data_IF_470635176921
#
_entry.id   IF_470635176921
#
_cell.length_a   1.000
_cell.length_b   1.000
_cell.length_c   1.000
_cell.angle_alpha   90.00
_cell.angle_beta   90.00
_cell.angle_gamma   90.00
#
_symmetry.space_group_name_H-M   'P 1'
#
loop_
_entity.id
_entity.type
_entity.pdbx_description
1 polymer ?
#
# COMPACT_ATOMS: atom_id res chain seq x y z
N UNK A 1 -9.59 0.28 -14.89
CA UNK A 1 -8.30 -0.72 -15.45
C UNK A 1 -7.17 0.35 -15.73
N UNK A 2 -7.09 1.45 -15.17
CA UNK A 2 -6.09 2.49 -15.38
C UNK A 2 -4.64 1.62 -14.51
N UNK A 3 -3.34 2.00 -15.05
CA UNK A 3 -2.39 1.84 -13.87
C UNK A 3 -2.37 3.10 -13.09
N UNK A 4 -1.86 2.49 -11.74
CA UNK A 4 -1.80 3.73 -10.53
C UNK A 4 -0.32 3.76 -10.31
N UNK A 5 0.04 5.09 -10.37
CA UNK A 5 1.15 5.22 -9.84
C UNK A 5 1.19 6.18 -8.12
N UNK A 6 2.36 5.78 -7.80
CA UNK A 6 2.32 6.50 -6.69
C UNK A 6 3.81 6.27 -6.58
N UNK A 7 4.82 7.53 -6.19
CA UNK A 7 5.97 7.34 -5.98
C UNK A 7 6.84 6.63 -7.32
N UNK A 8 7.76 5.49 -6.50
CA UNK A 8 8.55 4.42 -7.55
C UNK A 8 7.58 3.69 -7.94
N UNK A 9 5.97 3.09 -7.55
CA UNK A 9 5.30 1.99 -7.52
C UNK A 9 4.35 2.50 -8.76
N UNK A 10 4.36 1.37 -9.66
CA UNK A 10 3.22 1.42 -10.42
C UNK A 10 2.76 0.00 -10.56
N UNK A 11 1.00 -0.25 -10.47
CA UNK A 11 0.34 -1.17 -9.96
C UNK A 11 -0.65 -0.84 -11.52
N UNK A 12 -0.78 -2.04 -12.01
CA UNK A 12 -1.24 -2.40 -13.44
C UNK A 12 -2.63 -3.03 -12.55
N UNK A 13 -3.70 -3.13 -12.64
CA UNK A 13 -4.88 -4.01 -12.56
C UNK A 13 -5.02 -4.64 -13.53
N UNK A 14 -5.09 -4.60 -14.58
CA UNK A 14 -5.16 -5.49 -15.54
C UNK A 14 -4.61 -6.84 -15.75
N UNK A 15 -3.07 -7.07 -15.42
CA UNK A 15 -2.18 -7.97 -15.52
C UNK A 15 -2.15 -8.05 -13.96
N UNK A 16 -2.28 -7.38 -12.99
CA UNK A 16 -2.29 -7.50 -11.71
C UNK A 16 -1.06 -7.52 -11.35
N UNK A 17 -0.20 -6.71 -11.35
CA UNK A 17 1.48 -6.87 -11.16
C UNK A 17 1.75 -5.37 -11.05
N UNK A 18 2.82 -5.58 -10.25
CA UNK A 18 3.08 -4.44 -9.23
C UNK A 18 4.58 -4.37 -9.58
N UNK A 19 5.38 -2.82 -10.08
CA UNK A 19 6.67 -2.61 -10.28
C UNK A 19 7.16 -1.44 -9.51
N UNK A 20 8.75 -1.95 -9.02
CA UNK A 20 9.01 -0.74 -8.93
C UNK A 20 10.55 -0.41 -9.88
N UNK A 21 10.09 0.46 -10.80
CA UNK A 21 10.65 0.49 -11.71
C UNK A 21 11.25 -0.53 -12.57
N UNK A 22 12.30 -1.42 -12.93
CA UNK A 22 11.94 -2.68 -13.65
C UNK A 22 12.14 -3.75 -13.03
N UNK A 23 11.80 -3.69 -11.67
CA UNK A 23 11.71 -4.99 -10.45
C UNK A 23 9.77 -5.09 -10.11
N UNK A 24 9.88 -6.76 -10.37
CA UNK A 24 8.12 -6.30 -10.08
C UNK A 24 8.17 -7.09 -8.71
N UNK A 25 7.18 -6.67 -8.23
CA UNK A 25 6.91 -7.02 -6.95
C UNK A 25 5.93 -8.08 -6.67
N UNK A 26 6.21 -9.19 -6.04
CA UNK A 26 5.27 -10.16 -6.06
C UNK A 26 4.40 -9.76 -4.49
N UNK A 27 2.97 -9.99 -4.80
CA UNK A 27 2.12 -10.30 -3.71
C UNK A 27 1.41 -10.50 -4.27
N UNK A 28 0.30 -11.12 -2.68
CA UNK A 28 -0.48 -11.90 -2.98
C UNK A 28 -1.97 -11.61 -3.36
N UNK A 29 -2.14 -11.90 -3.25
CA UNK A 29 -4.17 -11.11 -3.88
C UNK A 29 -5.08 -10.37 -2.87
N UNK A 30 -4.95 -10.88 -1.85
CA UNK A 30 -5.20 -9.61 -0.44
C UNK A 30 -4.43 -8.39 -0.52
N UNK A 31 -3.18 -8.52 -0.43
CA UNK A 31 -2.06 -7.30 -0.56
C UNK A 31 -1.78 -6.93 -1.76
N UNK A 32 -2.44 -7.17 -2.85
CA UNK A 32 -2.27 -6.34 -3.90
C UNK A 32 -3.74 -5.84 -4.08
N UNK A 33 -4.91 -6.21 -3.89
CA UNK A 33 -5.93 -5.20 -3.55
C UNK A 33 -5.90 -4.08 -1.84
N UNK A 34 -4.95 -4.32 -1.23
CA UNK A 34 -4.84 -3.28 -0.16
C UNK A 34 -3.83 -2.18 -1.05
N UNK A 35 -2.57 -2.97 -1.50
CA UNK A 35 -2.06 -2.15 -2.06
C UNK A 35 -2.66 -0.68 -3.24
N UNK A 36 -3.30 -1.59 -3.73
CA UNK A 36 -4.01 -0.92 -4.73
C UNK A 36 -4.91 0.17 -4.47
N UNK A 37 -5.55 -0.44 -3.33
CA UNK A 37 -6.28 0.81 -2.70
C UNK A 37 -5.76 2.09 -1.61
N UNK A 38 -4.78 1.61 -1.68
CA UNK A 38 -3.98 2.66 -0.61
C UNK A 38 -3.58 3.68 -1.42
N UNK A 39 -2.82 3.41 -3.01
CA UNK A 39 -2.26 3.53 -3.78
C UNK A 39 -2.96 4.42 -4.24
N UNK A 40 -4.50 4.48 -4.58
CA UNK A 40 -5.85 5.11 -5.37
C UNK A 40 -6.02 6.33 -4.23
N UNK A 41 -5.68 6.12 -3.25
CA UNK A 41 -6.03 7.47 -2.13
C UNK A 41 -5.01 7.98 -1.55
N UNK A 42 -3.64 8.37 -1.83
CA UNK A 42 -2.32 8.48 -1.48
C UNK A 42 -2.29 9.57 -0.14
N UNK A 43 -1.89 9.38 0.79
CA UNK A 43 -1.36 10.41 2.03
C UNK A 43 -3.21 10.53 3.24
N UNK A 44 -4.13 9.87 2.55
CA UNK A 44 -5.53 9.61 2.98
C UNK A 44 -4.95 8.43 4.31
N UNK A 45 -5.50 8.53 5.68
CA UNK A 45 -5.62 7.66 6.51
C UNK A 45 -6.50 7.11 6.73
N UNK A 46 -6.92 5.76 6.91
CA UNK A 46 -7.48 4.71 6.64
C UNK A 46 -8.02 4.20 8.29
N UNK A 47 -8.75 4.12 8.61
CA UNK A 47 -8.98 3.39 9.93
C UNK A 47 -8.89 1.65 9.41
N UNK A 48 -8.78 0.83 10.31
CA UNK A 48 -9.13 -0.84 10.19
C UNK A 48 -10.40 -1.22 9.61
N UNK A 49 -11.18 -0.15 10.44
CA UNK A 49 -12.61 -0.85 9.61
C UNK A 49 -13.02 -0.31 8.17
N UNK A 50 -12.25 0.95 7.98
CA UNK A 50 -12.51 1.62 6.62
C UNK A 50 -11.87 0.42 5.66
N UNK A 51 -10.80 -0.21 6.10
CA UNK A 51 -9.97 -0.87 5.16
C UNK A 51 -10.57 -2.18 5.18
N UNK A 52 -11.07 -2.71 5.83
CA UNK A 52 -12.02 -3.76 6.03
C UNK A 52 -13.57 -3.60 4.98
N UNK A 53 -14.25 -2.91 4.94
CA UNK A 53 -15.10 -2.35 4.10
C UNK A 53 -14.91 -2.19 2.43
N UNK A 54 -13.58 -1.66 2.04
CA UNK A 54 -13.29 -1.18 0.81
C UNK A 54 -12.35 -2.35 0.24
N UNK A 55 -11.20 -3.19 1.34
CA UNK A 55 -10.88 -4.24 0.78
C UNK A 55 -11.46 -5.44 0.71
N UNK A 56 -12.03 -6.21 2.17
CA UNK A 56 -12.71 -7.19 2.05
C UNK A 56 -14.26 -6.97 1.67
N UNK A 57 -14.61 -6.06 1.94
CA UNK A 57 -16.00 -5.98 1.72
C UNK A 57 -17.14 -5.84 2.98
N UNK A 58 -18.34 -5.57 2.61
CA UNK A 58 -19.46 -5.34 3.70
C UNK A 58 -19.82 -6.55 4.57
N UNK A 59 -19.58 -7.74 3.33
CA UNK A 59 -20.45 -9.13 4.21
C UNK A 59 -19.15 -10.16 4.69
N UNK A 60 -17.53 -9.59 4.80
CA UNK A 60 -17.23 -10.58 5.73
C UNK A 60 -16.63 -10.17 7.01
N UNK A 61 -17.23 -11.03 7.56
CA UNK A 61 -16.79 -10.80 9.16
C UNK A 61 -15.76 -11.25 9.41
N UNK A 62 -14.89 -10.26 9.10
CA UNK A 62 -13.04 -9.99 9.94
C UNK A 62 -12.85 -9.43 10.75
N UNK A 63 -12.47 -10.04 11.86
CA UNK A 63 -11.53 -9.08 12.60
C UNK A 63 -10.45 -7.89 12.31
N UNK A 64 -10.48 -6.91 13.29
CA UNK A 64 -9.76 -5.55 12.72
C UNK A 64 -8.05 -6.17 12.25
N UNK A 65 -8.03 -6.80 13.52
CA UNK A 65 -6.03 -7.35 13.67
C UNK A 65 -5.91 -7.90 12.19
N UNK A 66 -6.71 -8.91 11.41
CA UNK A 66 -6.66 -9.43 10.23
C UNK A 66 -5.62 -8.37 9.38
N UNK A 67 -6.34 -6.79 9.14
CA UNK A 67 -6.04 -5.74 8.62
C UNK A 67 -4.48 -5.73 8.48
N UNK A 68 -3.65 -5.71 10.13
CA UNK A 68 -2.32 -5.22 10.60
C UNK A 68 -1.74 -6.69 9.91
N UNK A 69 -2.37 -8.16 9.84
CA UNK A 69 -1.69 -8.87 9.60
C UNK A 69 -0.94 -9.12 7.84
N UNK A 70 -1.94 -8.42 7.38
CA UNK A 70 -2.29 -8.07 5.78
C UNK A 70 -0.56 -6.97 5.71
N UNK A 71 -1.44 -6.25 6.46
CA UNK A 71 0.03 -4.70 6.59
C UNK A 71 0.83 -5.36 6.39
N UNK A 72 1.34 -6.39 7.36
CA UNK A 72 2.94 -7.01 7.39
C UNK A 72 3.15 -7.88 6.46
N UNK A 73 2.32 -8.47 5.98
CA UNK A 73 2.35 -8.90 4.60
C UNK A 73 3.20 -7.87 3.68
N UNK A 74 2.20 -6.73 3.61
CA UNK A 74 2.64 -5.87 2.33
C UNK A 74 3.87 -5.29 2.58
N UNK A 75 4.22 -5.13 3.87
CA UNK A 75 5.32 -4.43 4.32
C UNK A 75 7.02 -5.31 3.67
N UNK A 76 6.55 -6.34 4.13
CA UNK A 76 7.21 -7.31 3.63
C UNK A 76 7.59 -7.91 2.41
N UNK A 77 6.54 -7.73 1.48
CA UNK A 77 6.62 -7.87 0.30
C UNK A 77 7.45 -7.06 -0.72
N UNK A 78 6.88 -5.22 -0.11
CA UNK A 78 7.96 -4.05 -0.49
C UNK A 78 9.04 -4.15 0.10
N UNK A 79 9.48 -4.71 0.76
CA UNK A 79 11.23 -4.62 1.44
C UNK A 79 12.43 -4.65 0.78
N UNK A 80 12.19 -5.81 -0.39
CA UNK A 80 13.37 -6.03 -1.32
C UNK A 80 13.41 -4.87 -2.20
N UNK A 81 12.50 -3.82 -2.82
CA UNK A 81 12.58 -2.74 -3.52
C UNK A 81 12.46 -1.49 -2.41
N UNK A 82 12.64 -1.75 -1.41
CA UNK A 82 13.31 -0.42 -0.69
C UNK A 82 11.61 0.60 -0.01
N UNK A 83 10.51 -0.10 -0.56
CA UNK A 83 9.49 0.38 -0.34
C UNK A 83 8.45 0.46 0.82
N UNK A 84 8.97 -0.36 1.74
CA UNK A 84 8.28 -0.84 3.30
C UNK A 84 7.54 0.29 3.60
N UNK A 85 8.54 1.57 3.64
CA UNK A 85 8.48 2.76 4.41
C UNK A 85 6.83 3.56 3.97
N UNK A 86 7.03 3.19 2.77
CA UNK A 86 5.41 3.82 2.40
C UNK A 86 4.27 3.60 3.10
N UNK A 87 4.18 2.39 3.47
CA UNK A 87 2.79 2.07 4.46
C UNK A 87 3.20 2.08 5.94
N UNK A 88 2.75 3.83 6.08
CA UNK A 88 2.39 4.21 7.41
C UNK A 88 1.36 3.55 7.98
N UNK A 89 2.03 3.55 9.84
CA UNK A 89 1.10 3.18 10.57
C UNK A 89 1.00 4.80 11.49
N UNK A 90 -0.09 5.25 11.17
CA UNK A 90 -0.73 6.24 11.87
C UNK A 90 -1.45 6.06 13.27
N UNK A 91 -0.79 6.15 14.21
CA UNK A 91 -0.71 5.49 15.80
C UNK A 91 -2.34 6.17 15.80
N UNK A 92 -3.38 5.38 16.68
CA UNK A 92 -4.78 5.02 17.04
C UNK A 92 -5.96 5.75 15.85
N UNK A 93 -5.17 5.98 14.50
CA UNK A 93 -5.87 6.21 13.13
C UNK A 93 -5.96 5.11 12.27
N UNK A 94 -4.68 4.79 12.30
CA UNK A 94 -4.83 3.28 10.82
C UNK A 94 -3.89 3.30 9.86
N UNK A 95 -3.78 3.57 8.81
CA UNK A 95 -2.61 3.03 8.23
C UNK A 95 -3.18 4.23 6.64
N UNK A 96 -2.43 4.52 6.50
CA UNK A 96 -1.61 5.24 4.67
C UNK A 96 -0.57 4.86 3.86
N UNK A 97 -0.73 5.42 2.94
CA UNK A 97 0.30 5.30 2.07
C UNK A 97 0.99 6.85 2.35
N UNK A 98 2.11 6.89 2.47
CA UNK A 98 2.71 8.21 2.70
C UNK A 98 3.34 8.44 0.86
N UNK A 99 3.07 9.78 0.69
CA UNK A 99 3.60 10.03 -0.64
C UNK A 99 4.93 10.36 -0.86
N UNK A 100 5.91 9.89 -1.41
CA UNK A 100 7.38 9.56 -1.32
C UNK A 100 7.22 11.08 -1.86
N UNK A 101 8.32 11.97 -1.02
CA UNK A 101 8.93 13.42 -1.26
C UNK A 101 9.82 13.00 -2.64
N UNK A 102 9.31 14.13 -3.52
CA UNK A 102 10.01 13.29 -4.50
C UNK A 102 11.56 14.19 -4.44
N UNK A 103 11.86 15.15 -3.07
CA UNK A 103 13.25 16.04 -3.56
C UNK A 103 13.37 15.73 -1.82
N UNK A 104 12.91 14.58 -1.41
CA UNK A 104 13.77 13.84 -0.47
C UNK A 104 15.46 13.86 -0.32
N UNK A 105 15.85 13.00 -1.59
CA UNK A 105 17.25 13.04 -1.63
C UNK A 105 17.82 14.12 -1.85
N UNK A 106 17.30 15.47 -2.84
CA UNK A 106 18.00 16.48 -2.85
C UNK A 106 18.05 17.09 -1.48
N UNK A 107 16.89 17.39 -0.74
CA UNK A 107 16.80 17.53 0.57
C UNK A 107 18.09 16.79 1.45
N UNK A 108 17.68 15.85 1.63
CA UNK A 108 18.87 15.09 2.72
C UNK A 108 20.46 15.31 1.90
N UNK A 109 21.13 15.60 1.05
CA UNK A 109 21.85 16.02 0.52
C UNK A 109 22.33 17.11 0.61
N UNK A 110 21.14 18.37 1.18
CA UNK A 110 21.53 19.56 1.26
C UNK A 110 21.69 20.16 2.85
#
# INVERSE_FOLDING_TARGET
>A
DTPVEAGPLRLDPATRRVWHGHEEVSLGPTEFRLLRYLMSHPERVHSRNQLLDRVWGDHVFIEERTVDVHIKRLRAALAPVDCADLIETVRGAGYRLARPNPNAAGQDAA
#
